data_IF_255768261379
#
_entry.id   IF_255768261379
#
_cell.length_a   1.000
_cell.length_b   1.000
_cell.length_c   1.000
_cell.angle_alpha   90.00
_cell.angle_beta   90.00
_cell.angle_gamma   90.00
#
_symmetry.space_group_name_H-M   'P 1'
#
loop_
_entity.id
_entity.type
_entity.pdbx_description
1 polymer ?
#
# COMPACT_ATOMS: atom_id res chain seq x y z
N UNK A 1 11.41 30.76 6.71
CA UNK A 1 12.54 30.21 5.76
C UNK A 1 11.22 30.08 4.18
N UNK A 2 11.79 30.62 3.24
CA UNK A 2 10.54 30.20 2.25
C UNK A 2 11.90 29.08 1.70
N UNK A 3 11.15 27.73 1.31
CA UNK A 3 12.03 26.85 0.64
C UNK A 3 11.21 27.26 -1.03
N UNK A 4 11.90 27.33 -1.82
CA UNK A 4 11.41 27.25 -3.15
C UNK A 4 11.69 25.64 -3.90
N UNK A 5 10.78 25.46 -4.67
CA UNK A 5 10.83 24.06 -6.12
C UNK A 5 10.80 25.15 -7.25
N UNK A 6 11.66 24.59 -8.39
CA UNK A 6 11.65 24.35 -9.32
C UNK A 6 10.89 23.64 -10.40
N UNK A 7 10.16 24.20 -11.04
CA UNK A 7 8.95 22.69 -11.48
C UNK A 7 8.50 23.34 -12.97
N UNK A 8 9.04 22.08 -14.02
CA UNK A 8 8.46 22.82 -15.15
C UNK A 8 7.04 23.55 -15.58
N UNK A 9 6.60 24.08 -16.01
CA UNK A 9 5.57 25.63 -16.34
C UNK A 9 4.72 24.12 -16.42
N UNK A 10 4.54 22.81 -17.50
CA UNK A 10 3.29 21.84 -17.21
C UNK A 10 3.34 21.38 -16.31
N UNK A 11 4.02 20.74 -15.27
CA UNK A 11 3.80 19.89 -14.18
C UNK A 11 3.20 21.30 -13.16
N UNK A 12 3.63 22.40 -12.72
CA UNK A 12 2.51 23.45 -12.27
C UNK A 12 1.47 23.83 -12.57
N UNK A 13 1.17 23.48 -13.83
CA UNK A 13 -0.16 24.00 -14.46
C UNK A 13 -1.39 22.68 -14.22
N UNK A 14 -0.96 21.52 -14.09
CA UNK A 14 -1.43 20.35 -13.73
C UNK A 14 -1.34 20.19 -12.20
N UNK A 15 -0.49 20.44 -11.30
CA UNK A 15 -0.79 20.54 -10.24
C UNK A 15 -1.36 21.46 -9.73
N UNK A 16 -1.83 22.81 -9.99
CA UNK A 16 -2.91 23.84 -9.96
C UNK A 16 -3.95 23.71 -10.35
N UNK A 17 -4.35 22.67 -11.60
CA UNK A 17 -5.73 22.83 -11.90
C UNK A 17 -5.79 21.58 -11.39
N UNK A 18 -5.06 20.24 -10.53
CA UNK A 18 -5.56 19.68 -9.30
C UNK A 18 -5.99 20.06 -8.43
N UNK A 19 -5.06 20.65 -8.05
CA UNK A 19 -5.44 21.25 -6.66
C UNK A 19 -6.79 21.92 -6.60
N UNK A 20 -6.97 22.61 -7.46
CA UNK A 20 -8.34 23.56 -7.70
C UNK A 20 -9.57 22.72 -7.90
N UNK A 21 -9.55 21.46 -8.74
CA UNK A 21 -10.68 20.96 -8.96
C UNK A 21 -10.81 19.50 -7.35
N UNK A 22 -9.66 19.57 -6.65
CA UNK A 22 -9.75 18.98 -5.30
C UNK A 22 -10.19 19.90 -4.51
N UNK A 23 -10.66 21.42 -4.47
CA UNK A 23 -11.26 21.93 -3.90
C UNK A 23 -10.01 22.68 -2.89
N UNK A 24 -8.61 22.80 -2.96
CA UNK A 24 -7.45 23.21 -2.27
C UNK A 24 -7.40 24.64 -2.83
N UNK A 25 -7.25 25.32 -1.96
CA UNK A 25 -6.76 26.97 -2.05
C UNK A 25 -5.65 27.34 -2.33
N UNK A 26 -4.52 26.63 -2.47
CA UNK A 26 -3.02 26.68 -2.57
C UNK A 26 -2.60 25.00 -3.10
N UNK A 27 -1.58 25.39 -3.90
CA UNK A 27 -0.12 24.18 -3.75
C UNK A 27 -0.13 24.04 -2.96
N UNK A 28 0.73 24.59 -1.86
CA UNK A 28 1.76 24.47 -0.82
C UNK A 28 -0.04 23.19 -0.22
N UNK A 29 -0.84 23.93 0.05
CA UNK A 29 -2.21 22.87 0.70
C UNK A 29 -2.06 21.76 0.37
N UNK A 30 -2.39 21.43 -1.38
CA UNK A 30 -2.07 20.41 -2.25
C UNK A 30 -1.09 19.36 -2.33
N UNK A 31 -0.08 19.76 -2.40
CA UNK A 31 1.30 19.22 -1.70
C UNK A 31 1.68 18.64 -0.48
N UNK A 32 1.33 19.59 0.35
CA UNK A 32 1.55 18.79 1.86
C UNK A 32 0.53 17.71 1.73
N UNK A 33 -0.75 18.01 1.31
CA UNK A 33 -1.97 16.93 1.43
C UNK A 33 -1.67 15.56 1.01
N UNK A 34 -1.04 15.93 -0.18
CA UNK A 34 -0.58 14.66 -1.08
C UNK A 34 0.72 13.77 -0.30
N UNK A 35 1.62 15.00 -0.02
CA UNK A 35 2.56 13.97 1.00
C UNK A 35 2.40 13.14 2.27
N UNK A 36 1.15 13.78 3.15
CA UNK A 36 0.73 13.11 4.02
C UNK A 36 0.05 11.51 3.55
N UNK A 37 -0.63 11.65 2.42
CA UNK A 37 -1.46 10.35 1.78
C UNK A 37 -0.42 9.37 1.34
N UNK A 38 0.91 9.60 0.55
CA UNK A 38 1.47 8.95 0.15
C UNK A 38 2.63 8.43 1.29
N UNK A 39 2.87 9.05 2.57
CA UNK A 39 3.70 8.59 3.49
C UNK A 39 2.41 7.50 4.14
N UNK A 40 1.19 7.60 4.63
CA UNK A 40 0.36 7.11 5.08
C UNK A 40 0.25 5.66 4.43
N UNK A 41 0.30 5.77 3.11
CA UNK A 41 0.08 4.44 2.03
C UNK A 41 1.65 3.78 2.14
N UNK A 42 2.82 4.19 2.05
CA UNK A 42 3.85 3.99 2.24
C UNK A 42 4.04 2.81 3.83
N UNK A 43 3.65 3.22 5.15
CA UNK A 43 3.83 2.95 5.84
C UNK A 43 2.59 1.74 5.88
N UNK A 44 1.42 1.97 5.60
CA UNK A 44 0.28 1.03 5.30
C UNK A 44 1.33 -0.05 4.60
N UNK A 45 1.93 0.16 3.50
CA UNK A 45 2.38 -1.19 2.91
C UNK A 45 3.27 -1.50 3.42
N UNK A 46 3.90 -0.83 4.22
CA UNK A 46 5.16 -1.56 5.37
C UNK A 46 4.61 -2.27 6.40
N UNK A 47 3.47 -1.64 7.20
CA UNK A 47 2.86 -3.14 7.90
C UNK A 47 2.16 -4.39 7.18
N UNK A 48 1.63 -4.36 5.85
CA UNK A 48 1.54 -5.76 5.45
C UNK A 48 2.64 -6.42 5.38
N UNK A 49 3.43 -6.12 4.47
CA UNK A 49 4.66 -7.13 3.89
C UNK A 49 5.19 -7.44 6.00
N UNK A 50 5.30 -6.67 7.07
CA UNK A 50 5.41 -7.28 8.11
C UNK A 50 4.49 -8.24 8.57
N UNK A 51 3.85 -8.29 8.30
CA UNK A 51 2.36 -8.99 8.55
C UNK A 51 2.28 -10.70 7.39
N UNK A 52 2.45 -10.29 6.52
CA UNK A 52 3.52 -11.68 5.03
C UNK A 52 4.18 -12.31 5.81
N UNK A 53 5.35 -11.66 6.39
CA UNK A 53 6.59 -12.30 6.84
C UNK A 53 6.18 -13.23 8.22
N UNK A 54 5.34 -12.64 8.92
CA UNK A 54 5.20 -13.22 10.61
C UNK A 54 4.29 -14.36 9.90
N UNK A 55 3.51 -14.39 8.79
CA UNK A 55 2.54 -15.53 8.59
C UNK A 55 3.58 -16.28 7.83
N UNK A 56 4.45 -15.96 7.00
CA UNK A 56 5.63 -17.26 6.35
C UNK A 56 6.58 -17.62 7.60
N UNK A 57 6.58 -17.28 8.79
CA UNK A 57 7.16 -17.73 9.66
C UNK A 57 6.82 -18.60 10.48
N UNK A 58 5.48 -18.08 10.38
CA UNK A 58 3.91 -19.31 11.30
C UNK A 58 4.11 -20.17 10.42
N UNK A 59 4.10 -20.25 9.33
CA UNK A 59 4.14 -21.60 8.53
C UNK A 59 5.36 -22.52 8.18
N UNK A 60 6.57 -21.73 8.48
CA UNK A 60 7.93 -22.36 8.18
C UNK A 60 7.77 -23.08 9.60
N UNK A 61 7.42 -22.44 10.88
CA UNK A 61 7.48 -22.75 12.12
C UNK A 61 5.85 -24.02 12.04
N UNK A 62 5.44 -24.71 11.51
CA UNK A 62 4.53 -25.03 11.46
C UNK A 62 5.10 -25.91 11.05
N UNK A 63 5.59 -26.27 9.54
CA UNK A 63 5.97 -27.33 8.15
C UNK A 63 7.39 -27.80 8.99
N UNK A 64 8.18 -27.02 9.81
CA UNK A 64 9.01 -27.61 10.93
C UNK A 64 8.88 -28.97 11.48
N UNK A 65 7.54 -28.49 12.35
CA UNK A 65 7.30 -29.25 13.57
C UNK A 65 6.36 -30.49 13.28
N UNK A 66 5.68 -30.44 12.06
CA UNK A 66 4.82 -30.98 11.73
C UNK A 66 4.60 -31.73 10.46
N UNK A 67 5.53 -31.25 9.32
CA UNK A 67 5.74 -31.86 8.21
C UNK A 67 4.55 -30.23 7.44
N UNK A 68 4.72 -30.62 5.90
CA UNK A 68 4.32 -29.84 5.42
C UNK A 68 2.54 -30.50 5.26
N UNK A 69 1.65 -29.67 5.16
CA UNK A 69 0.30 -29.98 5.18
C UNK A 69 0.10 -29.39 3.88
N UNK A 70 -0.46 -30.72 3.09
CA UNK A 70 -0.42 -30.45 1.89
C UNK A 70 -2.33 -29.37 1.87
N UNK A 71 -2.12 -28.46 0.78
CA UNK A 71 -3.24 -27.84 0.70
C UNK A 71 -4.41 -28.94 0.21
N UNK A 72 -5.54 -29.01 1.08
CA UNK A 72 -7.27 -29.87 1.36
C UNK A 72 -7.72 -29.24 0.01
N UNK A 73 -7.51 -28.21 -0.44
CA UNK A 73 -8.59 -27.76 -1.66
C UNK A 73 -9.24 -28.49 -2.56
N UNK A 74 -8.23 -29.53 -3.37
CA UNK A 74 -8.46 -30.49 -3.72
C UNK A 74 -9.34 -31.92 -3.45
N UNK A 75 -9.18 -32.37 -1.88
CA UNK A 75 -10.12 -32.98 -1.08
C UNK A 75 -11.43 -32.29 -0.82
N UNK A 76 -11.82 -31.06 -0.52
CA UNK A 76 -12.66 -30.69 -0.15
C UNK A 76 -13.63 -30.26 -1.55
N UNK A 77 -13.13 -30.28 -2.59
CA UNK A 77 -13.46 -30.07 -3.91
C UNK A 77 -14.70 -31.58 -4.20
N UNK A 78 -13.64 -33.11 -3.88
CA UNK A 78 -14.16 -34.16 -4.22
C UNK A 78 -15.21 -34.51 -3.58
N UNK A 79 -15.20 -33.41 -2.09
CA UNK A 79 -16.24 -33.65 -1.26
C UNK A 79 -17.79 -33.01 -1.42
N UNK A 80 -17.55 -31.98 -2.25
CA UNK A 80 -18.76 -31.50 -2.85
C UNK A 80 -19.40 -32.02 -3.88
N UNK A 81 -18.76 -32.65 -4.72
CA UNK A 81 -19.18 -33.63 -5.66
C UNK A 81 -20.18 -34.96 -5.53
N UNK A 82 -19.95 -35.20 -4.28
CA UNK A 82 -20.47 -36.31 -4.07
C UNK A 82 -22.05 -35.89 -3.51
#
# INVERSE_FOLDING_TARGET
MHQTLNLSEGLYQQLEATARSGGFDSIEEFIQKLIEVWQARVEELRRRQEQVRRIDALHEQFAAKYGTMNDSVELIRADRER
#
